data_IF_153449109857
#
_entry.id   IF_153449109857
#
_cell.length_a   1.000
_cell.length_b   1.000
_cell.length_c   1.000
_cell.angle_alpha   90.00
_cell.angle_beta   90.00
_cell.angle_gamma   90.00
#
_symmetry.space_group_name_H-M   'P 1'
#
loop_
_entity.id
_entity.type
_entity.pdbx_description
1 polymer ?
#
# COMPACT_ATOMS: atom_id res chain seq x y z
N UNK A 1 -11.97 0.74 -5.95
CA UNK A 1 -11.09 1.32 -5.09
C UNK A 1 -10.90 2.07 -4.02
N UNK A 2 -10.01 1.84 -3.24
CA UNK A 2 -9.73 2.14 -1.82
C UNK A 2 -9.39 2.98 -1.89
N UNK A 3 -9.70 4.20 -0.49
CA UNK A 3 -9.16 5.53 -0.19
C UNK A 3 -9.26 4.82 1.39
N UNK A 4 -8.24 5.80 1.47
CA UNK A 4 -7.63 5.98 3.04
C UNK A 4 -7.66 7.47 3.27
N UNK A 5 -7.09 7.30 4.59
CA UNK A 5 -7.84 9.23 5.41
C UNK A 5 -9.42 9.70 5.21
N UNK A 6 -9.73 8.40 5.29
CA UNK A 6 -11.84 8.88 4.93
C UNK A 6 -12.38 7.70 5.02
N UNK A 7 -13.24 7.68 6.04
CA UNK A 7 -14.02 8.74 6.65
C UNK A 7 -13.11 9.09 8.01
N UNK A 8 -12.25 8.07 8.39
CA UNK A 8 -11.09 8.37 9.47
C UNK A 8 -9.69 8.42 9.16
N UNK A 9 -9.27 9.50 9.86
CA UNK A 9 -8.47 10.16 9.74
C UNK A 9 -7.41 9.08 9.80
N UNK A 10 -6.28 9.22 9.10
CA UNK A 10 -5.17 7.73 9.67
C UNK A 10 -4.00 9.21 9.40
N UNK A 11 -3.13 8.07 10.59
CA UNK A 11 -1.15 8.50 10.30
C UNK A 11 -0.77 8.16 9.35
N UNK A 12 0.12 8.64 8.93
CA UNK A 12 1.05 8.27 7.37
C UNK A 12 0.32 7.12 6.30
N UNK A 13 -0.78 7.73 5.89
CA UNK A 13 -1.54 7.12 5.18
C UNK A 13 -1.05 6.48 3.53
N UNK A 14 0.18 7.13 3.18
CA UNK A 14 1.15 6.64 2.09
C UNK A 14 1.46 5.65 1.99
N UNK A 15 2.35 5.58 3.51
CA UNK A 15 2.86 4.54 4.05
C UNK A 15 2.17 2.88 4.26
N UNK A 16 0.48 3.37 5.06
CA UNK A 16 0.18 2.06 4.94
C UNK A 16 -0.47 1.89 3.62
N UNK A 17 -0.79 2.19 2.50
CA UNK A 17 -1.55 2.48 1.07
C UNK A 17 -0.32 1.33 0.66
N UNK A 18 0.99 1.87 0.53
CA UNK A 18 1.76 0.73 -0.16
C UNK A 18 2.18 -0.55 0.98
N UNK A 19 1.67 -0.91 1.74
CA UNK A 19 1.92 -1.66 3.30
C UNK A 19 0.91 -2.74 2.85
N UNK A 20 -0.07 -1.94 2.73
CA UNK A 20 -1.52 -2.83 1.92
C UNK A 20 -1.38 -2.85 0.71
N UNK A 21 -1.02 -2.71 -0.49
CA UNK A 21 -0.75 -2.93 -1.65
C UNK A 21 0.30 -4.53 -1.91
N UNK A 22 1.28 -4.07 -1.04
CA UNK A 22 2.04 -5.56 -0.94
C UNK A 22 1.47 -6.25 -0.41
N UNK A 23 1.00 -6.53 0.93
CA UNK A 23 0.31 -7.62 1.42
C UNK A 23 -0.73 -7.70 0.41
N UNK A 24 -1.22 -6.83 -0.11
CA UNK A 24 -2.57 -7.37 -1.11
C UNK A 24 -1.53 -8.35 -2.36
N UNK A 25 -0.86 -8.00 -2.63
CA UNK A 25 0.51 -8.63 -4.06
C UNK A 25 0.83 -9.96 -3.18
N UNK A 26 1.29 -10.15 -1.89
CA UNK A 26 1.43 -11.88 -1.42
C UNK A 26 0.35 -12.12 -0.89
N UNK A 27 -0.86 -12.06 -0.87
CA UNK A 27 -2.09 -12.77 -1.09
C UNK A 27 -2.85 -13.19 -2.29
N UNK A 28 -2.53 -12.10 -3.32
CA UNK A 28 -2.77 -12.76 -4.92
C UNK A 28 -2.13 -13.54 -5.82
N UNK A 29 -0.63 -13.53 -5.32
CA UNK A 29 0.13 -14.58 -5.46
C UNK A 29 0.20 -16.10 -5.43
N UNK A 30 -0.84 -16.57 -4.20
CA UNK A 30 -1.04 -17.42 -3.78
C UNK A 30 -2.18 -17.70 -5.35
N UNK A 31 -3.19 -17.24 -5.51
CA UNK A 31 -4.37 -17.24 -6.05
C UNK A 31 -3.61 -16.97 -7.34
N UNK A 32 -3.13 -16.53 -8.00
CA UNK A 32 -2.64 -16.63 -9.52
C UNK A 32 -1.90 -17.70 -9.40
N UNK A 33 -1.03 -18.35 -8.53
CA UNK A 33 -0.50 -19.23 -8.66
C UNK A 33 -1.34 -20.74 -9.22
N UNK A 34 -2.50 -20.58 -8.59
CA UNK A 34 -3.54 -21.46 -8.44
C UNK A 34 -4.54 -21.60 -9.64
N UNK A 35 -4.32 -20.39 -10.36
CA UNK A 35 -5.16 -19.78 -11.22
C UNK A 35 -4.17 -20.09 -12.79
N UNK A 36 -2.86 -20.15 -12.29
CA UNK A 36 -1.90 -20.74 -13.48
C UNK A 36 -1.80 -22.28 -13.85
N UNK A 37 -2.16 -23.17 -12.92
CA UNK A 37 -2.18 -24.01 -12.93
C UNK A 37 -3.40 -25.08 -13.58
N UNK A 38 -4.44 -24.03 -13.64
CA UNK A 38 -5.64 -23.91 -14.51
C UNK A 38 -5.86 -23.39 -15.49
N UNK A 39 -4.64 -22.81 -16.62
CA UNK A 39 -4.69 -22.59 -17.59
C UNK A 39 -4.60 -21.31 -18.03
N UNK A 40 -4.82 -20.66 -16.50
CA UNK A 40 -5.11 -19.12 -17.02
C UNK A 40 -4.23 -18.07 -16.57
N UNK A 41 -3.67 -17.05 -17.14
CA UNK A 41 -2.52 -16.45 -17.04
C UNK A 41 -3.31 -14.93 -16.44
N UNK A 42 -3.10 -14.50 -14.98
CA UNK A 42 -3.72 -13.50 -13.89
C UNK A 42 -2.33 -12.70 -13.61
N UNK A 43 -2.18 -11.73 -13.64
CA UNK A 43 -1.87 -10.91 -13.44
C UNK A 43 -2.27 -9.75 -12.42
N UNK A 44 -1.02 -9.41 -11.02
CA UNK A 44 -1.78 -8.11 -10.09
C UNK A 44 -1.18 -6.61 -10.52
N UNK A 45 -1.43 -5.81 -10.27
CA UNK A 45 -1.24 -4.37 -10.82
C UNK A 45 -1.84 -3.30 -10.02
N UNK A 46 -1.04 -2.49 -9.25
CA UNK A 46 -1.77 -1.16 -8.16
C UNK A 46 -1.00 -0.07 -8.24
N UNK A 47 -1.93 0.68 -9.00
CA UNK A 47 -1.45 2.25 -8.73
C UNK A 47 -1.66 2.93 -7.33
N UNK A 48 -1.11 3.77 -6.76
CA UNK A 48 -1.10 4.77 -5.35
C UNK A 48 -0.74 6.18 -6.02
N UNK A 49 -2.08 7.23 -5.89
CA UNK A 49 -1.68 7.86 -5.87
C UNK A 49 -2.10 8.83 -4.90
N UNK A 50 -1.62 10.52 -4.50
CA UNK A 50 -2.03 11.06 -2.93
C UNK A 50 -2.32 12.18 -3.64
N UNK A 51 -3.10 13.10 -2.84
CA UNK A 51 -3.69 14.27 -3.41
C UNK A 51 -5.32 14.99 -2.90
N UNK A 52 -5.50 15.75 -3.33
CA UNK A 52 -7.16 16.55 -2.93
C UNK A 52 -8.27 15.87 -3.75
N UNK A 53 -9.08 15.08 -3.40
CA UNK A 53 -10.27 14.61 -3.66
C UNK A 53 -11.62 15.27 -3.10
N UNK A 54 -12.54 15.16 -3.48
CA UNK A 54 -14.02 15.17 -2.62
C UNK A 54 -14.52 13.71 -2.47
N UNK A 55 -15.11 13.14 -0.84
CA UNK A 55 -15.43 12.11 -0.88
C UNK A 55 -17.00 12.26 -0.77
N UNK A 56 -17.65 11.61 -0.69
CA UNK A 56 -19.28 11.47 -0.24
C UNK A 56 -20.09 10.75 -0.52
N UNK A 57 -21.43 10.36 -0.41
CA UNK A 57 -22.72 10.00 -0.95
C UNK A 57 -22.51 10.94 -2.41
N UNK A 58 -22.60 9.80 -3.70
CA UNK A 58 -22.89 10.51 -4.81
C UNK A 58 -23.55 9.25 -5.46
N UNK A 59 -24.64 9.88 -6.17
CA UNK A 59 -25.75 9.61 -6.88
C UNK A 59 -26.80 9.81 -6.52
N UNK A 60 -27.92 8.80 -7.06
CA UNK A 60 -29.60 9.39 -7.43
C UNK A 60 -30.22 8.24 -6.24
N UNK A 61 -31.27 9.13 -6.05
CA UNK A 61 -32.13 7.91 -4.55
C UNK A 61 -31.67 5.92 -4.59
N UNK A 62 -32.04 6.17 -5.88
CA UNK A 62 -32.03 4.52 -6.12
C UNK A 62 -30.33 3.93 -6.28
N UNK A 63 -29.89 4.55 -6.50
CA UNK A 63 -28.09 4.24 -6.98
C UNK A 63 -27.80 5.26 -6.41
N UNK A 64 -27.24 5.08 -5.21
CA UNK A 64 -26.07 6.41 -4.34
C UNK A 64 -25.30 5.15 -3.81
N UNK A 65 -23.73 6.06 -3.79
CA UNK A 65 -22.64 5.47 -3.33
C UNK A 65 -21.92 6.22 -3.03
N UNK A 66 -20.79 5.80 -1.79
CA UNK A 66 -19.96 6.38 -1.17
C UNK A 66 -18.53 6.35 -2.30
N UNK A 67 -18.02 7.13 -2.86
CA UNK A 67 -16.79 7.68 -3.95
C UNK A 67 -16.36 8.62 -3.68
N UNK A 68 -15.04 8.87 -4.59
CA UNK A 68 -14.56 10.16 -4.33
C UNK A 68 -14.14 10.29 -5.85
N UNK A 69 -14.17 11.98 -6.00
CA UNK A 69 -14.08 12.74 -7.22
C UNK A 69 -12.81 13.43 -6.81
N UNK A 70 -11.81 13.43 -7.76
CA UNK A 70 -10.81 14.02 -7.93
C UNK A 70 -9.90 13.47 -8.44
N UNK A 71 -8.83 14.83 -9.57
CA UNK A 71 -7.43 14.20 -10.30
C UNK A 71 -6.90 13.35 -10.02
N UNK A 72 -6.75 13.39 -8.60
CA UNK A 72 -5.87 11.88 -7.87
C UNK A 72 -6.65 10.57 -8.46
N UNK A 73 -8.10 10.99 -8.11
CA UNK A 73 -8.42 9.34 -8.51
C UNK A 73 -8.36 8.72 -10.23
N UNK A 74 -8.13 9.77 -10.87
CA UNK A 74 -7.64 9.39 -12.28
C UNK A 74 -6.74 9.06 -12.37
N UNK A 75 -5.63 9.95 -11.56
CA UNK A 75 -4.03 9.63 -11.53
C UNK A 75 -3.81 7.75 -11.01
N UNK A 76 -4.30 7.32 -10.10
CA UNK A 76 -4.04 6.47 -9.11
C UNK A 76 -4.88 5.35 -10.19
N UNK A 77 -5.93 5.64 -10.98
CA UNK A 77 -6.45 4.74 -11.72
C UNK A 77 -5.27 4.32 -13.15
N UNK A 78 -4.76 5.33 -13.51
CA UNK A 78 -4.15 5.49 -14.61
C UNK A 78 -2.67 4.67 -14.43
N UNK A 79 -2.02 5.18 -13.28
CA UNK A 79 -1.07 4.27 -12.51
C UNK A 79 -1.31 2.78 -12.42
N UNK A 80 -2.34 2.53 -12.19
CA UNK A 80 -2.88 1.10 -12.15
C UNK A 80 -3.05 0.41 -13.79
N UNK A 81 -3.45 1.01 -14.30
CA UNK A 81 -3.65 0.56 -16.09
C UNK A 81 -1.81 0.20 -16.83
N UNK A 82 -1.13 1.21 -16.06
CA UNK A 82 0.17 1.31 -16.55
C UNK A 82 1.21 -0.08 -15.55
N UNK A 83 0.31 -0.60 -14.94
CA UNK A 83 1.28 -1.61 -13.48
C UNK A 83 1.33 -2.68 -13.81
N UNK A 84 2.17 -3.07 -14.72
CA UNK A 84 2.46 -4.69 -14.70
C UNK A 84 2.17 -5.62 -14.05
N UNK A 85 2.39 -7.29 -13.95
CA UNK A 85 1.76 -7.74 -13.21
C UNK A 85 3.27 -7.75 -12.35
N UNK A 86 2.52 -8.10 -11.13
CA UNK A 86 3.62 -7.56 -9.49
C UNK A 86 3.79 -6.27 -9.25
N UNK A 87 3.69 -5.36 -10.40
CA UNK A 87 3.94 -3.82 -9.95
C UNK A 87 3.21 -2.96 -8.89
N UNK A 88 3.76 -2.42 -8.14
CA UNK A 88 3.13 -1.37 -7.38
C UNK A 88 3.83 0.12 -8.49
N UNK A 89 3.05 1.11 -8.66
CA UNK A 89 3.09 1.70 -9.13
C UNK A 89 2.97 3.26 -8.43
N UNK A 90 3.84 4.01 -7.80
CA UNK A 90 3.40 4.97 -6.90
C UNK A 90 3.88 6.41 -7.58
N UNK A 91 2.64 7.43 -7.33
CA UNK A 91 2.45 8.63 -8.26
C UNK A 91 4.04 9.52 -7.01
N UNK A 92 4.41 10.35 -7.69
CA UNK A 92 5.59 11.74 -7.04
C UNK A 92 5.26 11.92 -5.46
N UNK A 93 3.89 12.19 -5.10
CA UNK A 93 3.55 12.88 -3.75
C UNK A 93 3.94 11.85 -3.14
N UNK A 94 3.34 10.36 -3.15
CA UNK A 94 3.39 9.07 -2.28
C UNK A 94 4.68 8.45 -2.03
N UNK A 95 5.71 9.12 -3.22
CA UNK A 95 7.13 8.22 -2.77
C UNK A 95 7.72 9.37 -2.03
N UNK A 96 7.92 10.84 -2.07
CA UNK A 96 7.97 11.59 -1.30
C UNK A 96 7.37 11.65 -0.20
N UNK A 97 6.40 11.34 0.27
CA UNK A 97 5.49 11.04 1.31
C UNK A 97 5.95 10.20 2.05
N UNK A 98 6.87 8.77 1.38
CA UNK A 98 7.54 7.88 2.01
C UNK A 98 9.00 7.97 2.92
N UNK A 99 9.47 9.34 3.14
CA UNK A 99 10.37 9.47 3.05
C UNK A 99 11.70 8.18 3.19
N UNK A 100 11.69 7.38 2.63
CA UNK A 100 12.41 6.18 2.43
C UNK A 100 11.89 4.89 3.26
N UNK A 101 10.82 5.13 3.98
CA UNK A 101 10.52 3.94 5.10
C UNK A 101 10.31 2.77 4.37
N UNK A 102 10.12 2.98 3.13
CA UNK A 102 9.64 1.53 2.24
C UNK A 102 10.38 2.07 0.88
N UNK A 103 11.71 0.62 0.21
CA UNK A 103 12.18 0.13 -0.92
C UNK A 103 11.78 0.60 -2.21
N UNK A 104 12.05 1.78 -3.12
CA UNK A 104 11.39 2.55 -3.88
C UNK A 104 12.79 2.50 -4.94
N UNK A 105 12.08 1.93 -6.51
CA UNK A 105 13.12 2.13 -7.26
C UNK A 105 12.72 2.86 -8.88
N UNK A 106 13.04 3.85 -9.61
CA UNK A 106 12.43 4.79 -10.21
C UNK A 106 12.87 4.03 -11.71
N UNK A 107 11.10 4.03 -11.97
CA UNK A 107 11.10 3.39 -13.55
C UNK A 107 10.63 4.31 -14.41
N UNK A 108 10.94 5.37 -14.28
CA UNK A 108 11.50 7.12 -15.35
C UNK A 108 9.95 7.22 -15.14
N UNK A 109 9.63 8.62 -16.43
CA UNK A 109 8.48 9.52 -16.52
C UNK A 109 7.22 8.40 -17.44
N UNK A 110 5.86 8.33 -16.69
CA UNK A 110 5.00 7.62 -17.51
C UNK A 110 4.03 8.78 -18.19
N UNK A 111 4.36 8.83 -19.37
CA UNK A 111 2.72 9.23 -20.21
C UNK A 111 1.64 9.03 -19.85
N UNK A 112 0.85 9.35 -18.91
CA UNK A 112 -0.30 8.72 -18.62
C UNK A 112 -1.23 9.40 -19.25
N UNK A 113 -1.75 8.83 -20.15
CA UNK A 113 -2.97 9.11 -21.44
C UNK A 113 -4.43 10.37 -20.62
N UNK A 114 -4.45 11.12 -21.19
CA UNK A 114 -5.21 12.72 -20.34
C UNK A 114 -4.82 13.29 -19.65
N UNK A 115 -3.20 13.29 -19.29
CA UNK A 115 -2.81 14.31 -18.16
C UNK A 115 -1.75 15.24 -18.98
N UNK A 116 -1.93 16.32 -18.75
CA UNK A 116 -0.97 17.34 -19.97
C UNK A 116 0.54 17.35 -19.35
N UNK A 117 0.51 17.12 -17.98
CA UNK A 117 1.84 16.85 -17.50
C UNK A 117 2.28 15.57 -17.35
N UNK A 118 3.49 15.05 -18.07
CA UNK A 118 4.10 13.84 -17.37
C UNK A 118 4.23 13.37 -15.98
N UNK A 119 3.44 12.25 -15.24
CA UNK A 119 3.66 12.68 -13.88
C UNK A 119 4.89 12.00 -13.56
N UNK A 120 6.43 12.91 -13.01
CA UNK A 120 7.15 12.30 -13.00
C UNK A 120 7.05 11.57 -11.61
N UNK A 121 8.29 10.24 -11.98
CA UNK A 121 8.86 9.70 -11.34
C UNK A 121 7.70 8.33 -11.00
N UNK A 122 7.58 7.41 -11.81
CA UNK A 122 6.83 6.05 -10.63
C UNK A 122 7.55 5.21 -10.12
N UNK A 123 7.35 5.41 -8.88
CA UNK A 123 8.08 4.35 -7.88
C UNK A 123 7.81 2.59 -7.77
N UNK A 124 8.40 1.77 -8.21
CA UNK A 124 8.34 0.55 -7.85
C UNK A 124 9.07 0.52 -6.05
N UNK A 125 7.68 -0.32 -5.35
CA UNK A 125 8.43 -1.13 -4.48
C UNK A 125 8.74 -2.16 -4.44
N UNK A 126 10.21 -2.26 -4.10
CA UNK A 126 10.27 -3.57 -3.38
C UNK A 126 10.24 -3.86 -2.00
N UNK A 127 10.04 -5.40 -1.40
CA UNK A 127 10.23 -5.86 -0.14
C UNK A 127 11.73 -5.58 0.02
N UNK A 128 11.71 -4.93 0.73
CA UNK A 128 13.52 -5.10 1.83
C UNK A 128 12.91 -6.78 2.27
N UNK A 129 13.63 -6.88 1.51
CA UNK A 129 13.62 -8.82 1.82
C UNK A 129 14.74 -8.87 3.17
N UNK A 130 14.06 -8.22 4.57
CA UNK A 130 14.77 -8.37 5.58
C UNK A 130 15.02 -9.87 6.04
N UNK A 131 16.07 -10.50 5.28
CA UNK A 131 16.98 -12.01 5.66
C UNK A 131 18.31 -12.05 5.20
N UNK A 132 18.82 -10.78 6.21
CA UNK A 132 20.01 -10.73 6.79
C UNK A 132 20.49 -10.18 7.69
N UNK A 133 20.83 -10.36 8.83
CA UNK A 133 21.32 -10.10 9.84
C UNK A 133 21.46 -8.97 10.31
N UNK A 134 20.94 -8.15 11.62
CA UNK A 134 21.27 -7.77 12.98
C UNK A 134 20.27 -8.40 13.79
N UNK A 135 21.22 -9.44 14.47
CA UNK A 135 21.88 -9.42 15.96
C UNK A 135 20.51 -9.13 17.11
N UNK A 136 20.35 -10.12 17.99
CA UNK A 136 20.80 -10.30 19.26
C UNK A 136 20.90 -9.00 20.01
N UNK A 137 20.43 -8.44 20.58
CA UNK A 137 20.21 -7.35 21.44
C UNK A 137 19.62 -6.19 21.38
N UNK A 138 18.47 -5.93 21.39
CA UNK A 138 18.14 -4.84 22.52
C UNK A 138 17.00 -4.70 23.59
N UNK A 139 16.96 -5.88 24.22
CA UNK A 139 16.14 -6.12 25.51
C UNK A 139 16.34 -4.96 26.10
N UNK A 140 15.79 -3.76 26.23
CA UNK A 140 15.45 -2.63 26.81
C UNK A 140 14.96 -2.89 28.38
N UNK A 141 16.10 -3.81 28.93
CA UNK A 141 15.99 -3.63 30.17
C UNK A 141 15.58 -2.16 31.19
N UNK A 142 14.71 -2.35 31.48
CA UNK A 142 14.15 -1.20 32.68
C UNK A 142 14.92 -1.46 34.12
N UNK A 143 15.38 -0.31 34.13
CA UNK A 143 15.93 -0.76 35.84
C UNK A 143 15.10 -0.71 36.76
N UNK A 144 14.59 -1.60 37.55
CA UNK A 144 13.53 -1.60 38.60
C UNK A 144 12.54 -1.84 38.59
N UNK A 145 11.64 -2.69 37.88
CA UNK A 145 10.66 -3.74 38.37
C UNK A 145 10.40 -5.04 38.15
N UNK A 146 10.01 -5.97 39.68
CA UNK A 146 10.46 -7.22 39.54
C UNK A 146 9.61 -7.86 38.98
N UNK A 147 9.77 -8.81 38.33
CA UNK A 147 8.60 -9.74 37.53
C UNK A 147 8.47 -11.41 38.66
N UNK A 148 7.43 -11.14 39.01
CA UNK A 148 6.88 -12.32 39.81
C UNK A 148 5.87 -13.15 38.50
N UNK A 149 6.66 -14.37 38.08
CA UNK A 149 5.60 -15.23 37.43
C UNK A 149 4.86 -15.57 37.63
N UNK A 150 3.60 -15.40 36.34
CA UNK A 150 1.94 -16.34 36.53
C UNK A 150 2.07 -17.48 36.14
N UNK A 151 2.99 -18.21 36.96
CA UNK A 151 2.61 -19.80 37.15
C UNK A 151 2.51 -19.97 38.11
N UNK A 152 2.52 -19.52 39.87
CA UNK A 152 2.44 -19.34 40.91
C UNK A 152 0.61 -19.11 41.62
N UNK A 153 -0.25 -19.25 40.38
CA UNK A 153 -1.46 -19.34 40.90
C UNK A 153 -2.41 -20.31 40.10
N UNK A 154 -1.89 -21.64 41.09
CA UNK A 154 -3.05 -22.98 40.94
C UNK A 154 -2.27 -24.06 41.39
N UNK A 155 -3.13 -24.10 42.89
CA UNK A 155 -3.10 -24.70 44.20
C UNK A 155 -3.26 -24.42 44.70
N UNK A 156 -3.66 -23.56 45.78
CA UNK A 156 -5.12 -24.44 47.27
C UNK A 156 -6.42 -23.34 47.21
#
# INVERSE_FOLDING_TARGET
>A
MVFLNDPLPIPHPAERAVKMAIAMREAASTLIAAWRERGRQLGFGVGIAQGYATLGQIGFSERSGYTAIGTVCNVAARLCGEAKDGQILLGQRVNVALKGSVATEQVGALALKGLTQPSPTTCRSRLANRLSALSTAAIIERPGSGWIPVSALSRR
#
